data_IF_499071576003
#
_entry.id   IF_499071576003
#
_cell.length_a   1.000
_cell.length_b   1.000
_cell.length_c   1.000
_cell.angle_alpha   90.00
_cell.angle_beta   90.00
_cell.angle_gamma   90.00
#
_symmetry.space_group_name_H-M   'P 1'
#
loop_
_entity.id
_entity.type
_entity.pdbx_description
1 polymer ?
#
# COMPACT_ATOMS: atom_id res chain seq x y z
N UNK A 1 7.36 -2.88 -5.88
CA UNK A 1 7.19 -3.33 -7.43
C UNK A 1 6.44 -2.05 -8.10
N UNK A 2 6.95 -2.34 -8.95
CA UNK A 2 6.23 -0.99 -10.23
C UNK A 2 4.69 -2.03 -10.58
N UNK A 3 3.79 -1.87 -10.16
CA UNK A 3 2.44 -2.06 -10.71
C UNK A 3 1.39 -1.74 -12.25
N UNK A 4 2.34 -0.45 -12.35
CA UNK A 4 1.63 0.17 -13.64
C UNK A 4 0.55 0.65 -13.33
N UNK A 5 0.04 0.16 -14.60
CA UNK A 5 -1.82 0.72 -14.91
C UNK A 5 -2.41 -0.25 -14.19
N UNK A 6 -2.32 -1.45 -13.47
CA UNK A 6 -3.49 -1.82 -12.53
C UNK A 6 -3.09 -1.31 -10.99
N UNK A 7 -2.43 -0.67 -11.02
CA UNK A 7 -2.02 -0.38 -9.03
C UNK A 7 -3.48 0.16 -8.37
N UNK A 8 -3.42 -0.08 -7.51
CA UNK A 8 -4.44 0.67 -6.78
C UNK A 8 -4.82 -0.49 -5.24
N UNK A 9 -5.31 0.47 -3.91
CA UNK A 9 -5.24 -0.35 -2.76
C UNK A 9 -5.41 -1.93 -2.73
N UNK A 10 -6.22 -2.40 -3.50
CA UNK A 10 -7.23 -3.82 -3.17
C UNK A 10 -6.06 -4.40 -4.03
N UNK A 11 -5.25 -4.26 -4.89
CA UNK A 11 -4.49 -5.11 -5.51
C UNK A 11 -2.90 -5.02 -5.16
N UNK A 12 -2.34 -3.94 -4.27
CA UNK A 12 -1.35 -4.02 -3.52
C UNK A 12 -1.35 -4.38 -2.43
N UNK A 13 -2.48 -4.50 -1.31
CA UNK A 13 -3.10 -5.25 -0.50
C UNK A 13 -2.48 -6.69 -0.75
N UNK A 14 -3.83 -7.22 -1.46
CA UNK A 14 -3.47 -8.92 -2.29
C UNK A 14 -1.86 -9.01 -2.18
N UNK A 15 -1.36 -8.26 -2.94
CA UNK A 15 0.20 -8.47 -3.63
C UNK A 15 1.05 -9.17 -1.97
N UNK A 16 1.01 -7.67 -1.46
CA UNK A 16 1.95 -7.68 0.13
C UNK A 16 1.18 -8.83 0.54
N UNK A 17 0.09 -9.49 0.84
CA UNK A 17 -0.15 -10.94 1.98
C UNK A 17 0.09 -11.84 1.02
N UNK A 18 -0.27 -11.89 -0.55
CA UNK A 18 0.72 -13.33 -1.25
C UNK A 18 1.92 -13.56 -0.75
N UNK A 19 2.83 -12.43 -0.61
CA UNK A 19 4.44 -11.93 0.13
C UNK A 19 4.36 -12.18 1.52
N UNK A 20 3.63 -12.35 2.09
CA UNK A 20 3.43 -12.70 3.67
C UNK A 20 3.74 -11.15 4.63
N UNK A 21 3.81 -10.15 4.26
CA UNK A 21 3.75 -8.85 4.58
C UNK A 21 2.57 -8.57 6.00
N UNK A 22 2.76 -7.76 6.96
CA UNK A 22 1.84 -6.97 7.48
C UNK A 22 0.82 -5.95 6.72
N UNK A 23 1.85 -4.86 6.18
CA UNK A 23 1.44 -3.76 5.41
C UNK A 23 2.24 -3.40 3.64
N UNK A 24 1.32 -2.58 3.72
CA UNK A 24 1.42 -2.17 1.82
C UNK A 24 1.28 -0.85 2.17
N UNK A 25 2.35 -0.29 0.64
CA UNK A 25 2.30 0.85 0.48
C UNK A 25 2.22 1.32 -0.58
N UNK A 26 1.60 2.18 -1.21
CA UNK A 26 1.03 3.01 -2.57
C UNK A 26 1.45 4.32 -3.01
N UNK A 27 2.88 4.75 -3.37
CA UNK A 27 3.58 5.02 -4.27
C UNK A 27 3.71 5.81 -5.16
N UNK A 28 3.78 7.26 -5.96
CA UNK A 28 3.75 7.69 -7.18
C UNK A 28 2.78 7.27 -8.11
N UNK A 29 1.36 7.63 -7.48
CA UNK A 29 0.51 6.23 -8.90
C UNK A 29 0.87 4.55 -8.59
N UNK A 30 1.88 4.25 -8.86
CA UNK A 30 2.32 2.79 -9.59
C UNK A 30 3.29 2.12 -9.01
N UNK A 31 3.51 2.36 -7.95
CA UNK A 31 4.38 1.80 -7.08
C UNK A 31 3.33 1.33 -5.82
N UNK A 32 3.73 -0.09 -5.72
CA UNK A 32 3.68 -0.91 -4.52
C UNK A 32 4.57 -1.51 -3.52
N UNK A 33 4.58 -1.39 -2.46
CA UNK A 33 5.41 -1.36 -1.26
C UNK A 33 5.06 -2.24 -0.59
N UNK A 34 5.50 -3.74 -0.63
CA UNK A 34 5.33 -4.27 1.09
C UNK A 34 6.17 -4.06 2.17
N UNK A 35 6.02 -4.16 3.45
CA UNK A 35 6.69 -4.13 4.35
C UNK A 35 6.52 -4.43 6.22
N UNK A 36 6.94 -4.90 7.00
CA UNK A 36 6.48 -4.68 8.31
C UNK A 36 6.31 -3.98 8.95
N UNK A 37 7.01 -3.04 8.68
CA UNK A 37 6.96 -1.96 9.45
C UNK A 37 7.07 -0.69 8.41
N UNK A 38 6.41 0.52 9.10
CA UNK A 38 6.46 1.84 7.84
C UNK A 38 6.91 3.20 9.16
N UNK A 39 6.82 4.08 8.34
CA UNK A 39 6.79 4.91 9.23
C UNK A 39 7.94 6.12 9.68
N UNK A 40 9.35 5.15 9.38
CA UNK A 40 10.59 6.02 9.85
C UNK A 40 10.46 7.38 9.68
N UNK A 41 10.26 8.26 8.67
CA UNK A 41 9.99 9.48 8.58
C UNK A 41 8.86 10.27 8.84
N UNK A 42 7.88 9.58 9.77
CA UNK A 42 6.90 9.88 10.83
C UNK A 42 5.47 10.40 9.62
N UNK A 43 4.21 10.62 10.12
CA UNK A 43 3.28 10.64 9.16
C UNK A 43 2.83 11.82 8.85
N UNK A 44 2.25 12.20 7.80
CA UNK A 44 1.58 13.61 7.08
C UNK A 44 0.30 13.79 6.92
N UNK A 45 -0.18 14.75 6.74
CA UNK A 45 -1.55 15.18 6.18
C UNK A 45 -2.01 14.35 5.45
N UNK A 46 -3.19 13.54 5.16
CA UNK A 46 -3.99 12.48 4.40
C UNK A 46 -4.00 13.29 2.52
N UNK A 47 -4.67 14.91 3.01
CA UNK A 47 -3.91 15.54 1.40
C UNK A 47 -3.32 15.52 0.55
N UNK A 48 -1.77 15.56 1.35
CA UNK A 48 -0.87 15.07 0.52
C UNK A 48 -1.03 14.11 -0.61
N UNK A 49 -1.85 13.14 0.01
CA UNK A 49 -2.08 11.92 -1.46
C UNK A 49 -3.16 12.22 -2.30
N UNK A 50 -2.73 12.76 -3.40
CA UNK A 50 -3.24 13.68 -4.11
C UNK A 50 -3.27 12.92 -5.93
N UNK A 51 -2.17 11.93 -6.22
CA UNK A 51 -2.35 10.63 -7.20
C UNK A 51 -2.89 10.03 -7.20
N UNK A 52 -4.08 9.86 -8.17
CA UNK A 52 -5.09 8.57 -8.78
C UNK A 52 -4.42 7.71 -8.90
N UNK A 53 -4.94 6.41 -8.49
CA UNK A 53 -4.73 4.90 -9.03
C UNK A 53 -5.04 4.81 -10.13
N UNK A 54 -4.32 4.31 -11.23
CA UNK A 54 -4.40 3.68 -12.33
C UNK A 54 -5.17 2.82 -12.24
N UNK A 55 -5.52 1.85 -12.14
CA UNK A 55 -6.48 0.66 -11.17
C UNK A 55 -7.78 0.59 -11.41
N UNK A 56 -7.76 2.14 -10.33
CA UNK A 56 -9.21 2.49 -9.63
C UNK A 56 -9.12 3.87 -9.35
N UNK A 57 -9.48 5.06 -10.33
CA UNK A 57 -9.77 6.30 -10.08
C UNK A 57 -10.14 6.79 -8.62
N UNK A 58 -11.08 5.95 -8.00
CA UNK A 58 -12.09 5.96 -6.66
C UNK A 58 -10.94 6.24 -5.98
N UNK A 59 -9.69 5.92 -5.43
CA UNK A 59 -8.28 5.91 -4.88
C UNK A 59 -7.71 6.43 -5.31
N UNK A 60 -6.49 6.98 -4.14
CA UNK A 60 -5.42 7.93 -4.60
C UNK A 60 -3.95 6.47 -4.02
N UNK A 61 -3.02 6.75 -4.48
CA UNK A 61 -2.18 5.81 -4.63
C UNK A 61 -0.50 6.57 -4.46
N UNK A 62 -1.20 7.68 -2.94
CA UNK A 62 0.17 8.00 -2.36
C UNK A 62 0.36 9.56 -3.24
N UNK A 63 1.76 10.06 -3.30
CA UNK A 63 2.32 11.37 -4.40
C UNK A 63 4.02 10.77 -4.09
N UNK A 64 4.57 11.86 -4.80
CA UNK A 64 6.04 11.71 -5.03
C UNK A 64 6.48 11.58 -3.28
N UNK A 65 7.40 10.51 -3.37
CA UNK A 65 8.44 10.45 -1.94
C UNK A 65 6.78 10.36 -0.76
N UNK A 66 5.72 10.07 -0.98
CA UNK A 66 4.78 10.13 0.01
C UNK A 66 4.12 8.45 -0.22
N UNK A 67 3.85 7.79 1.21
CA UNK A 67 3.22 6.86 1.23
C UNK A 67 1.54 6.40 1.73
N UNK A 68 1.17 6.54 0.84
CA UNK A 68 -0.59 5.77 1.51
C UNK A 68 0.12 4.41 2.19
N UNK A 69 -0.22 3.91 3.15
CA UNK A 69 -0.30 2.82 3.99
C UNK A 69 -1.55 2.36 4.21
N UNK A 70 -1.16 1.08 3.96
CA UNK A 70 -2.64 -0.08 4.65
C UNK A 70 -2.13 -1.23 5.36
N UNK A 71 -3.16 -1.77 6.11
CA UNK A 71 -2.84 -2.69 6.80
C UNK A 71 -3.17 -4.25 5.61
N UNK A 72 -2.32 -5.29 5.60
CA UNK A 72 -2.26 -6.47 5.16
C UNK A 72 -2.61 -7.86 5.83
N UNK A 73 -2.86 -7.26 7.34
CA UNK A 73 -2.33 -8.43 8.27
C UNK A 73 -4.92 -8.22 8.35
N UNK A 74 -5.38 -7.65 7.92
CA UNK A 74 -6.85 -7.70 7.75
C UNK A 74 -7.65 -8.00 7.09
N UNK A 75 -7.01 -8.18 5.60
CA UNK A 75 -8.32 -9.01 4.61
C UNK A 75 -8.22 -10.59 4.83
N UNK A 76 -7.84 -10.79 5.79
CA UNK A 76 -7.92 -12.52 6.86
C UNK A 76 -9.63 -12.25 7.37
N UNK A 77 -10.63 -12.68 6.87
CA UNK A 77 -11.89 -13.09 8.03
C UNK A 77 -12.82 -12.54 8.16
N UNK A 78 -14.04 -12.20 6.93
CA UNK A 78 -15.11 -12.39 6.47
C UNK A 78 -15.63 -12.96 5.37
N UNK A 79 -16.12 -13.92 6.03
CA UNK A 79 -16.80 -15.20 5.16
C UNK A 79 -18.00 -14.08 4.25
N UNK A 80 -17.62 -14.86 2.53
CA UNK A 80 -18.53 -14.55 1.38
C UNK A 80 -17.72 -13.16 0.76
N UNK A 81 -16.77 -13.12 -0.03
CA UNK A 81 -16.99 -12.14 -0.96
C UNK A 81 -17.09 -11.05 -1.08
N UNK A 82 -16.15 -10.00 -0.37
CA UNK A 82 -15.85 -8.81 -1.19
C UNK A 82 -15.03 -8.12 0.04
N UNK A 83 -13.49 -8.37 -0.63
CA UNK A 83 -12.69 -7.16 -0.53
C UNK A 83 -13.18 -5.84 -1.18
N UNK A 84 -14.08 -5.37 0.19
CA UNK A 84 -14.54 -3.87 -0.46
C UNK A 84 -13.82 -2.85 0.25
N UNK A 85 -13.25 -2.41 0.69
CA UNK A 85 -12.20 -1.41 1.58
C UNK A 85 -10.54 -2.04 2.45
N UNK A 86 -9.98 -1.96 1.07
CA UNK A 86 -8.39 -1.63 2.10
C UNK A 86 -8.57 -1.05 3.65
N UNK A 87 -7.69 -1.47 4.49
CA UNK A 87 -8.29 -1.29 5.93
C UNK A 87 -6.54 0.98 5.52
N UNK A 88 -7.15 1.35 5.65
CA UNK A 88 -6.19 2.65 5.74
C UNK A 88 -5.82 3.04 6.92
N UNK A 89 -4.31 3.01 6.68
CA UNK A 89 -3.27 3.47 8.11
C UNK A 89 -3.43 4.50 8.32
N UNK A 90 -2.95 5.65 7.44
CA UNK A 90 -2.18 6.97 7.43
C UNK A 90 -1.14 7.18 6.44
N UNK A 91 -0.82 8.50 6.15
CA UNK A 91 0.00 8.76 5.18
C UNK A 91 1.45 8.80 5.67
N UNK A 92 2.53 8.95 4.98
CA UNK A 92 3.99 8.63 5.39
C UNK A 92 4.75 9.07 4.45
N UNK A 93 5.86 9.80 5.03
CA UNK A 93 7.35 10.27 3.98
C UNK A 93 7.73 8.72 3.35
N UNK A 94 7.76 7.95 3.82
CA UNK A 94 8.68 6.69 3.87
C UNK A 94 9.30 6.26 2.51
N UNK A 95 8.85 6.07 1.27
CA UNK A 95 9.88 4.87 0.03
C UNK A 95 10.22 3.87 0.50
N UNK A 96 10.58 4.00 1.86
CA UNK A 96 11.56 2.37 2.47
C UNK A 96 10.61 1.58 3.39
N UNK A 97 9.13 1.62 3.04
CA UNK A 97 8.71 0.33 4.22
C UNK A 97 9.61 -0.71 4.23
N UNK A 98 9.46 -1.13 5.72
CA UNK A 98 10.77 -1.66 6.02
C UNK A 98 10.62 -3.15 5.30
N UNK A 99 11.03 -3.83 4.02
CA UNK A 99 11.52 -4.76 3.44
C UNK A 99 12.30 -5.48 4.68
N UNK A 100 11.53 -6.61 5.59
CA UNK A 100 12.44 -7.13 6.01
C UNK A 100 12.75 -8.21 4.57
N UNK A 101 13.90 -7.85 3.94
CA UNK A 101 14.54 -8.00 2.70
C UNK A 101 14.55 -9.72 2.84
N UNK A 102 13.90 -10.40 2.43
CA UNK A 102 13.40 -12.24 2.07
C UNK A 102 13.96 -11.70 0.78
N UNK A 103 15.40 -11.90 0.55
CA UNK A 103 15.91 -12.02 -0.90
C UNK A 103 15.38 -13.16 -1.30
N UNK A 104 14.95 -13.09 -2.65
CA UNK A 104 14.83 -14.41 -3.77
C UNK A 104 16.09 -14.92 -3.77
N UNK A 105 15.96 -16.35 -3.71
CA UNK A 105 17.02 -17.80 -3.50
C UNK A 105 16.81 -17.37 -5.07
#
# INVERSE_FOLDING_TARGET
>A
MMMGSINSPSECVKYCISKGYSYAGLQAAKWCHCGNSFGRHGKVQDSECSMKCPGDNKWTCGNHFRNEVYSSESAQVASCHQITRPMYIGMTVDVHMIKKSIKPA
#
